data_IF_429379150444
#
_entry.id   IF_429379150444
#
_cell.length_a   1.000
_cell.length_b   1.000
_cell.length_c   1.000
_cell.angle_alpha   90.00
_cell.angle_beta   90.00
_cell.angle_gamma   90.00
#
_symmetry.space_group_name_H-M   'P 1'
#
loop_
_entity.id
_entity.type
_entity.pdbx_description
1 polymer ?
#
# COMPACT_ATOMS: atom_id res chain seq x y z
N UNK A 1 -13.11 -7.74 17.87
CA UNK A 1 -13.61 -6.41 17.91
C UNK A 1 -15.05 -5.81 17.10
N UNK A 2 -15.85 -5.57 17.14
CA UNK A 2 -16.75 -5.30 16.81
C UNK A 2 -16.71 -4.42 14.91
N UNK A 3 -17.16 -4.37 13.89
CA UNK A 3 -16.85 -3.47 12.68
C UNK A 3 -17.01 -2.73 13.31
N UNK A 4 -16.17 -1.26 12.62
CA UNK A 4 -16.05 -0.29 12.77
C UNK A 4 -17.07 0.22 11.59
N UNK A 5 -18.08 1.24 12.36
CA UNK A 5 -18.72 2.19 11.59
C UNK A 5 -18.53 2.63 10.46
N UNK A 6 -19.17 3.15 10.14
CA UNK A 6 -19.13 3.72 8.16
C UNK A 6 -18.21 5.06 8.32
N UNK A 7 -18.85 6.02 9.60
CA UNK A 7 -18.30 7.20 9.65
C UNK A 7 -16.79 7.12 10.44
N UNK A 8 -16.81 6.03 11.35
CA UNK A 8 -15.52 5.94 12.00
C UNK A 8 -14.32 5.88 10.44
N UNK A 9 -14.32 4.42 9.60
CA UNK A 9 -14.00 4.79 8.79
C UNK A 9 -13.67 5.85 7.79
N UNK A 10 -14.75 6.73 7.70
CA UNK A 10 -15.02 7.84 7.30
C UNK A 10 -13.52 8.60 7.83
N UNK A 11 -13.89 9.32 8.57
CA UNK A 11 -12.72 9.80 9.74
C UNK A 11 -11.36 9.30 9.77
N UNK A 12 -11.37 7.79 9.69
CA UNK A 12 -9.94 7.09 9.80
C UNK A 12 -9.13 6.77 8.73
N UNK A 13 -10.03 7.34 7.28
CA UNK A 13 -9.26 7.40 5.85
C UNK A 13 -10.40 8.04 5.11
N UNK A 14 -9.86 8.99 5.18
CA UNK A 14 -10.63 10.81 4.39
C UNK A 14 -9.99 10.79 2.89
N UNK A 15 -11.45 11.18 2.10
CA UNK A 15 -11.25 11.33 0.65
C UNK A 15 -11.20 13.10 0.38
N UNK A 16 -10.66 13.68 -0.10
CA UNK A 16 -10.66 15.04 -0.32
C UNK A 16 -10.42 15.62 -1.86
N UNK A 17 -11.11 16.23 -2.41
CA UNK A 17 -11.15 16.56 -3.67
C UNK A 17 -10.70 18.14 -3.87
N UNK A 18 -9.62 18.78 -4.84
CA UNK A 18 -9.50 19.69 -5.12
C UNK A 18 -8.94 19.63 -6.32
N UNK A 19 -9.80 19.68 -7.39
CA UNK A 19 -9.61 19.11 -8.35
C UNK A 19 -8.42 19.90 -9.40
N UNK A 20 -7.60 19.92 -9.92
CA UNK A 20 -7.88 18.47 -10.63
C UNK A 20 -7.22 16.90 -10.01
N UNK A 21 -6.98 16.86 -8.33
CA UNK A 21 -6.20 16.61 -7.67
C UNK A 21 -7.21 15.80 -6.67
N UNK A 22 -6.79 14.71 -6.34
CA UNK A 22 -7.85 13.39 -5.45
C UNK A 22 -6.78 13.28 -3.95
N UNK A 23 -7.29 13.68 -2.99
CA UNK A 23 -6.22 13.62 -2.04
C UNK A 23 -6.87 11.79 -1.03
N UNK A 24 -6.11 11.34 -1.06
CA UNK A 24 -6.76 10.21 0.18
C UNK A 24 -5.54 10.04 1.47
N UNK A 25 -6.28 10.72 2.16
CA UNK A 25 -5.13 10.48 3.63
C UNK A 25 -5.33 9.45 4.51
N UNK A 26 -4.86 8.47 5.08
CA UNK A 26 -4.64 7.82 6.50
C UNK A 26 -4.65 8.51 7.28
N UNK A 27 -5.70 8.21 8.16
CA UNK A 27 -5.92 9.16 9.04
C UNK A 27 -6.01 8.76 11.01
N UNK A 28 -5.19 7.71 11.10
CA UNK A 28 -4.96 6.80 12.35
C UNK A 28 -3.90 7.21 12.70
N UNK A 29 -3.18 8.30 13.17
CA UNK A 29 -2.11 8.24 13.90
C UNK A 29 -1.29 7.79 15.12
N UNK A 30 -1.83 7.47 16.00
CA UNK A 30 -2.26 6.49 16.99
C UNK A 30 -1.81 5.48 16.70
N UNK A 31 -2.39 4.90 15.74
CA UNK A 31 -2.18 3.65 15.30
C UNK A 31 -0.95 3.66 14.06
N UNK A 32 -0.62 4.46 14.13
CA UNK A 32 0.57 4.40 12.85
C UNK A 32 0.28 4.57 11.80
N UNK A 33 -1.52 4.53 11.20
CA UNK A 33 -1.87 4.46 9.96
C UNK A 33 -2.19 2.85 9.75
N UNK A 34 -1.76 1.97 11.07
CA UNK A 34 -2.19 0.40 10.66
C UNK A 34 -3.77 0.27 10.10
N UNK A 35 -3.87 -0.79 9.51
CA UNK A 35 -4.93 -0.86 8.17
C UNK A 35 -5.78 -2.35 9.19
N UNK A 36 -7.05 -2.36 9.45
CA UNK A 36 -7.71 -3.64 9.02
C UNK A 36 -8.68 -3.83 7.76
N UNK A 37 -8.91 -4.85 7.29
CA UNK A 37 -9.54 -4.96 5.94
C UNK A 37 -10.58 -4.60 5.75
N UNK A 38 -11.56 -3.78 6.98
CA UNK A 38 -12.37 -2.43 6.53
C UNK A 38 -11.74 -1.61 5.68
N UNK A 39 -10.53 -1.05 6.47
CA UNK A 39 -9.65 0.01 6.18
C UNK A 39 -8.80 -0.41 4.23
N UNK A 40 -8.54 -1.70 4.23
CA UNK A 40 -8.33 -2.14 2.88
C UNK A 40 -9.67 -2.33 1.62
N UNK A 41 -10.71 -2.67 1.81
CA UNK A 41 -11.91 -2.66 1.08
C UNK A 41 -12.08 -1.35 0.70
N UNK A 42 -12.07 -0.19 2.02
CA UNK A 42 -12.73 0.98 1.87
C UNK A 42 -11.20 1.83 1.30
N UNK A 43 -9.91 1.53 1.03
CA UNK A 43 -9.31 1.89 0.15
C UNK A 43 -9.58 1.82 -1.20
N UNK A 44 -9.67 0.52 -1.42
CA UNK A 44 -9.94 0.00 -2.88
C UNK A 44 -11.47 0.29 -3.49
N UNK A 45 -12.10 1.16 -2.51
CA UNK A 45 -13.80 1.53 -3.02
C UNK A 45 -13.18 3.21 -3.51
N UNK A 46 -12.39 4.08 -2.60
CA UNK A 46 -11.68 5.20 -2.78
C UNK A 46 -11.19 5.81 -4.18
N UNK A 47 -10.28 4.29 -4.22
CA UNK A 47 -9.50 4.15 -5.97
C UNK A 47 -10.30 4.24 -6.85
N UNK A 48 -11.99 3.37 -7.06
CA UNK A 48 -12.25 3.14 -7.69
C UNK A 48 -13.17 4.56 -8.13
N UNK A 49 -13.58 4.97 -6.90
CA UNK A 49 -14.41 6.41 -7.07
C UNK A 49 -13.72 7.22 -7.52
N UNK A 50 -12.39 7.26 -7.30
CA UNK A 50 -11.60 8.70 -8.11
C UNK A 50 -11.05 8.00 -8.81
N UNK A 51 -11.41 6.95 -9.72
CA UNK A 51 -10.94 6.23 -11.12
C UNK A 51 -12.27 7.10 -11.69
N UNK A 52 -13.05 6.74 -11.81
CA UNK A 52 -14.60 7.16 -12.55
C UNK A 52 -14.68 8.71 -12.26
N UNK A 53 -13.93 9.82 -11.95
CA UNK A 53 -14.41 11.41 -12.11
C UNK A 53 -13.43 11.93 -13.14
N UNK A 54 -14.28 12.45 -14.10
CA UNK A 54 -13.63 13.14 -15.39
C UNK A 54 -12.98 14.61 -14.99
N UNK A 55 -13.17 14.98 -13.83
CA UNK A 55 -12.44 16.46 -12.99
C UNK A 55 -11.12 15.75 -12.71
N UNK A 56 -10.52 14.66 -12.03
CA UNK A 56 -9.40 14.40 -11.46
C UNK A 56 -8.73 14.05 -12.24
N UNK A 57 -7.07 14.68 -12.46
CA UNK A 57 -6.28 13.63 -12.90
C UNK A 57 -5.05 13.34 -12.08
N UNK A 58 -4.82 13.78 -11.12
CA UNK A 58 -4.12 13.21 -10.02
C UNK A 58 -4.33 12.42 -8.81
N UNK A 59 -4.17 11.56 -8.18
CA UNK A 59 -4.43 10.87 -7.22
C UNK A 59 -3.30 10.88 -6.07
N UNK A 60 -3.32 11.39 -4.99
CA UNK A 60 -2.49 11.49 -3.68
C UNK A 60 -2.63 10.53 -2.97
N UNK A 61 -2.11 9.24 -2.36
CA UNK A 61 -2.05 8.92 -0.92
C UNK A 61 -1.19 9.54 -0.25
N UNK A 62 -1.31 9.30 1.17
CA UNK A 62 -0.48 10.07 2.27
C UNK A 62 -1.31 9.72 3.73
N UNK A 63 -0.77 10.13 4.54
CA UNK A 63 -0.68 9.67 5.90
C UNK A 63 -0.96 10.68 6.74
N UNK A 64 -1.40 10.69 8.32
CA UNK A 64 -1.12 11.38 8.78
C UNK A 64 -0.20 11.29 10.43
N UNK A 65 0.59 12.29 10.90
CA UNK A 65 1.78 12.03 11.68
C UNK A 65 2.85 11.51 11.30
N UNK A 66 3.61 10.48 12.04
CA UNK A 66 5.01 10.31 11.46
C UNK A 66 4.53 8.99 10.46
N UNK A 67 4.02 8.39 10.26
CA UNK A 67 4.16 7.25 9.58
C UNK A 67 2.87 7.76 8.11
N UNK A 68 3.79 6.59 6.99
CA UNK A 68 2.79 6.60 5.95
C UNK A 68 1.59 5.37 6.86
N UNK A 69 2.05 4.38 6.42
CA UNK A 69 1.26 3.50 7.12
C UNK A 69 1.98 2.18 8.05
N UNK A 70 1.77 1.63 9.26
CA UNK A 70 2.68 0.36 9.44
C UNK A 70 1.92 -0.94 9.38
N UNK A 71 1.39 -1.04 8.34
CA UNK A 71 0.68 -2.37 7.36
C UNK A 71 -0.86 -2.96 7.98
N UNK A 72 -1.07 -3.85 7.93
CA UNK A 72 -1.90 -4.56 9.17
C UNK A 72 -2.01 -4.32 10.69
N UNK A 73 -3.28 -4.29 10.77
CA UNK A 73 -3.30 -4.01 12.31
C UNK A 73 -3.43 -4.99 13.16
N UNK A 74 -2.21 -5.49 13.74
CA UNK A 74 -1.75 -6.73 14.12
C UNK A 74 -2.88 -7.06 15.38
N UNK A 75 -3.22 -6.04 16.22
CA UNK A 75 -4.41 -6.29 17.13
C UNK A 75 -5.53 -6.23 16.72
N UNK A 76 -5.78 -6.55 15.18
CA UNK A 76 -7.39 -7.09 14.65
C UNK A 76 -7.43 -8.60 15.22
N UNK A 77 -8.34 -8.82 15.57
CA UNK A 77 -9.28 -10.35 15.59
C UNK A 77 -8.74 -10.88 14.46
N UNK A 78 -7.55 -12.40 14.03
CA UNK A 78 -7.91 -12.83 12.75
C UNK A 78 -8.29 -13.93 13.30
N UNK A 79 -9.72 -14.46 12.87
CA UNK A 79 -10.35 -16.09 13.14
C UNK A 79 -9.06 -16.83 13.25
N UNK A 80 -8.76 -17.34 13.72
CA UNK A 80 -7.70 -19.06 14.23
C UNK A 80 -8.98 -20.04 13.65
N UNK A 81 -8.19 -20.63 12.68
CA UNK A 81 -8.80 -21.46 11.73
C UNK A 81 -9.62 -22.83 12.63
N UNK A 82 -10.99 -22.82 12.45
CA UNK A 82 -10.97 -23.76 13.59
C UNK A 82 -10.80 -25.23 12.45
N UNK A 83 -9.32 -25.65 12.60
CA UNK A 83 -9.30 -26.95 11.71
C UNK A 83 -10.26 -28.03 12.08
N UNK A 84 -11.79 -28.08 12.60
CA UNK A 84 -12.74 -28.98 12.71
C UNK A 84 -13.68 -29.24 11.68
N UNK A 85 -12.94 -27.88 10.66
CA UNK A 85 -13.65 -27.97 9.52
C UNK A 85 -12.95 -27.29 8.57
N UNK A 86 -11.91 -27.99 7.72
CA UNK A 86 -11.07 -27.55 6.53
C UNK A 86 -11.52 -26.70 5.66
N UNK A 87 -13.04 -27.25 5.21
CA UNK A 87 -13.38 -26.40 4.45
C UNK A 87 -14.14 -24.80 4.48
N UNK A 88 -14.54 -24.93 5.61
CA UNK A 88 -15.09 -23.37 6.15
C UNK A 88 -14.05 -22.38 5.96
N UNK A 89 -12.75 -23.16 6.56
CA UNK A 89 -11.54 -22.48 6.93
C UNK A 89 -11.07 -22.10 5.23
N UNK A 90 -11.38 -23.07 4.31
CA UNK A 90 -11.12 -22.80 2.96
C UNK A 90 -11.69 -21.28 2.48
N UNK A 91 -12.62 -21.29 2.60
CA UNK A 91 -14.42 -20.90 2.29
C UNK A 91 -13.59 -19.35 3.12
N UNK A 92 -13.14 -19.31 4.13
CA UNK A 92 -13.28 -17.74 4.97
C UNK A 92 -11.85 -17.26 4.36
N UNK A 93 -10.89 -18.06 3.98
CA UNK A 93 -9.59 -17.44 3.27
C UNK A 93 -10.05 -17.13 1.78
N UNK A 94 -10.88 -18.11 1.18
CA UNK A 94 -11.11 -17.00 0.12
C UNK A 94 -11.57 -15.96 -0.33
N UNK A 95 -12.97 -15.51 0.86
CA UNK A 95 -13.62 -14.43 1.01
C UNK A 95 -12.72 -13.49 1.16
N UNK A 96 -12.16 -13.90 2.70
CA UNK A 96 -11.26 -12.57 3.17
C UNK A 96 -10.22 -12.26 2.85
N UNK A 97 -9.57 -13.27 2.56
CA UNK A 97 -7.89 -12.68 2.00
C UNK A 97 -7.88 -12.84 0.61
N UNK A 98 -8.51 -14.16 -0.03
CA UNK A 98 -7.93 -13.74 -2.05
C UNK A 98 -8.76 -13.00 -2.57
N UNK A 99 -10.19 -12.86 -2.36
CA UNK A 99 -11.02 -11.81 -3.05
C UNK A 99 -10.16 -10.20 -2.98
N UNK A 100 -10.44 -9.83 -1.47
CA UNK A 100 -9.97 -8.74 -0.74
C UNK A 100 -8.63 -8.34 -1.49
N UNK A 101 -7.61 -9.44 -1.11
CA UNK A 101 -6.44 -8.88 -1.98
C UNK A 101 -6.35 -8.59 -3.37
N UNK A 102 -7.12 -9.55 -4.11
CA UNK A 102 -6.85 -9.34 -5.81
C UNK A 102 -7.89 -8.05 -5.98
N UNK A 103 -8.82 -7.59 -5.11
CA UNK A 103 -9.62 -6.50 -5.44
C UNK A 103 -8.38 -4.81 -4.99
N UNK A 104 -8.01 -4.92 -4.07
CA UNK A 104 -7.15 -4.07 -3.50
C UNK A 104 -6.65 -3.53 -4.71
N UNK A 105 -5.56 -4.91 -4.94
CA UNK A 105 -4.57 -4.84 -5.71
C UNK A 105 -4.21 -3.98 -7.05
N UNK A 106 -5.64 -4.37 -7.66
CA UNK A 106 -5.99 -4.83 -9.32
C UNK A 106 -6.74 -3.14 -8.79
N UNK A 107 -6.89 -2.57 -7.74
CA UNK A 107 -7.42 -1.00 -7.58
C UNK A 107 -6.41 -0.02 -7.61
N UNK A 108 -5.12 -0.56 -7.46
CA UNK A 108 -3.99 0.40 -8.11
C UNK A 108 -3.50 0.11 -9.36
N UNK A 109 -2.79 -1.38 -9.49
CA UNK A 109 -2.22 -1.12 -10.88
C UNK A 109 -3.14 -1.11 -12.04
N UNK A 110 -4.96 -1.14 -12.27
CA UNK A 110 -5.82 -0.52 -13.26
C UNK A 110 -5.92 1.22 -13.17
N UNK A 111 -5.62 1.90 -12.06
CA UNK A 111 -5.77 3.22 -11.99
C UNK A 111 -5.51 4.10 -12.62
N UNK A 112 -6.72 4.81 -13.25
CA UNK A 112 -6.24 5.30 -14.71
C UNK A 112 -5.76 6.91 -14.47
N UNK A 113 -5.91 7.30 -13.22
CA UNK A 113 -5.36 8.79 -12.81
C UNK A 113 -3.91 8.35 -12.69
N UNK A 114 -3.06 9.57 -12.57
CA UNK A 114 -1.45 9.26 -12.22
C UNK A 114 -1.64 9.67 -10.81
N UNK A 115 -0.65 8.40 -10.18
CA UNK A 115 -0.92 7.41 -8.80
C UNK A 115 0.85 8.53 -7.93
N UNK A 116 0.27 9.28 -6.96
CA UNK A 116 1.47 9.47 -6.33
C UNK A 116 1.43 9.18 -4.83
N UNK A 117 2.36 8.28 -4.77
CA UNK A 117 2.69 8.08 -3.17
C UNK A 117 3.34 9.27 -2.64
N UNK A 118 2.85 10.04 -1.43
CA UNK A 118 3.62 11.22 -1.00
C UNK A 118 3.63 10.41 0.79
N UNK A 119 4.75 9.95 1.18
CA UNK A 119 5.40 9.13 2.46
C UNK A 119 5.55 10.42 3.14
N UNK A 120 4.40 10.39 4.28
CA UNK A 120 5.01 11.59 5.31
C UNK A 120 6.10 10.23 6.25
N UNK A 121 6.26 9.22 6.13
CA UNK A 121 7.26 8.53 6.87
C UNK A 121 6.97 6.94 6.60
N UNK A 122 7.69 6.28 7.22
CA UNK A 122 7.11 4.46 6.61
C UNK A 122 6.52 4.14 6.63
N UNK A 123 7.20 3.05 5.51
CA UNK A 123 5.27 2.40 4.63
C UNK A 123 5.63 0.93 5.00
N UNK A 124 4.88 0.09 5.54
CA UNK A 124 4.93 -1.62 6.01
C UNK A 124 4.10 -2.13 5.21
N UNK A 125 4.31 -3.55 4.96
CA UNK A 125 3.51 -4.55 4.30
C UNK A 125 2.91 -4.20 2.95
N UNK A 126 1.89 -4.63 3.70
CA UNK A 126 1.00 -4.87 1.95
C UNK A 126 0.43 -3.09 1.48
N UNK A 127 0.53 -2.33 2.36
CA UNK A 127 0.54 -0.80 1.92
C UNK A 127 1.98 -0.50 1.52
N UNK A 128 2.87 -0.83 1.74
CA UNK A 128 4.39 -0.52 1.22
C UNK A 128 4.45 -1.22 -0.20
N UNK A 129 3.85 -2.73 -0.34
CA UNK A 129 3.71 -3.19 -1.79
C UNK A 129 3.11 -2.73 -2.80
N UNK A 130 1.85 -1.85 -2.57
CA UNK A 130 0.97 -0.99 -3.40
C UNK A 130 1.64 0.09 -4.05
N UNK A 131 2.56 0.70 -3.22
CA UNK A 131 3.61 1.94 -3.88
C UNK A 131 4.22 1.46 -5.11
N UNK A 132 4.37 -0.09 -5.38
CA UNK A 132 5.46 -0.03 -6.70
C UNK A 132 4.30 -0.27 -7.76
N UNK A 133 3.15 0.88 -7.68
CA UNK A 133 1.86 0.89 -8.51
C UNK A 133 1.86 2.15 -8.63
N UNK A 134 2.08 3.09 -7.86
CA UNK A 134 2.83 4.56 -7.81
C UNK A 134 3.39 5.33 -9.51
N UNK A 135 2.92 6.07 -9.66
CA UNK A 135 3.71 6.82 -10.68
C UNK A 135 4.69 7.56 -10.65
N UNK A 136 4.14 8.28 -9.46
CA UNK A 136 5.59 9.18 -8.42
C UNK A 136 5.90 8.79 -7.12
N UNK A 137 6.66 9.04 -6.54
CA UNK A 137 6.83 8.50 -5.04
C UNK A 137 7.44 9.91 -4.49
N UNK A 138 6.95 10.53 -3.51
CA UNK A 138 7.88 11.96 -2.57
C UNK A 138 7.71 10.73 -1.20
N UNK A 139 8.61 11.61 -0.69
CA UNK A 139 8.67 10.66 1.00
C UNK A 139 9.42 11.49 1.44
N UNK A 140 9.12 11.79 3.12
CA UNK A 140 10.00 12.33 4.34
C UNK A 140 11.27 11.39 4.30
N UNK A 141 12.27 12.12 4.85
CA UNK A 141 13.78 11.77 5.07
C UNK A 141 13.58 10.37 6.25
N UNK A 142 12.99 10.10 7.02
CA UNK A 142 12.58 9.27 7.81
C UNK A 142 12.34 8.41 7.69
N UNK A 143 11.80 8.40 6.29
CA UNK A 143 11.31 7.25 5.56
C UNK A 143 11.94 5.95 5.39
N UNK A 144 11.18 4.79 5.70
CA UNK A 144 11.64 3.59 5.33
C UNK A 144 10.86 2.53 4.71
N UNK A 145 11.06 1.59 4.20
CA UNK A 145 10.45 0.44 3.12
C UNK A 145 10.60 -0.71 3.96
N UNK A 146 9.58 -1.31 4.44
CA UNK A 146 9.32 -3.01 4.80
C UNK A 146 8.85 -3.73 4.18
N UNK A 147 8.51 -4.58 3.76
CA UNK A 147 7.89 -5.57 3.54
C UNK A 147 8.13 -7.03 4.20
N UNK A 148 7.74 -6.93 5.15
CA UNK A 148 8.38 -8.42 6.29
C UNK A 148 7.48 -9.76 6.25
N UNK A 149 7.03 -10.14 4.76
CA UNK A 149 6.59 -11.11 4.34
C UNK A 149 7.30 -12.52 4.51
N UNK A 150 8.36 -13.05 4.68
CA UNK A 150 8.98 -13.77 5.24
C UNK A 150 9.19 -14.42 6.25
N UNK A 151 9.40 -13.25 7.12
CA UNK A 151 9.57 -13.13 8.32
C UNK A 151 8.08 -13.35 8.91
N UNK A 152 6.99 -12.99 8.65
CA UNK A 152 6.04 -13.26 8.84
C UNK A 152 4.90 -14.71 8.25
N UNK A 153 5.65 -15.42 7.66
CA UNK A 153 5.36 -16.89 7.32
C UNK A 153 3.85 -16.63 6.17
N UNK A 154 4.59 -15.31 5.53
CA UNK A 154 3.88 -14.84 4.20
C UNK A 154 4.64 -15.12 2.85
N UNK A 155 3.85 -15.23 1.86
CA UNK A 155 4.88 -14.68 0.54
C UNK A 155 4.26 -13.58 -0.02
N UNK A 156 4.78 -13.10 -1.10
CA UNK A 156 4.49 -11.58 -2.02
C UNK A 156 3.15 -11.66 -1.53
N UNK A 157 2.79 -10.25 -1.49
CA UNK A 157 0.80 -9.99 -1.88
C UNK A 157 1.10 -8.49 -2.00
N UNK A 158 -0.31 -7.88 -2.30
CA UNK A 158 -0.27 -6.93 -3.12
C UNK A 158 0.55 -6.71 -4.31
N UNK A 159 0.76 -7.56 -5.27
CA UNK A 159 1.62 -7.53 -6.68
C UNK A 159 3.03 -7.21 -5.99
N UNK A 160 3.63 -6.87 -4.90
CA UNK A 160 5.03 -7.01 -4.54
C UNK A 160 5.98 -7.92 -5.57
N UNK A 161 5.50 -9.24 -5.98
CA UNK A 161 6.62 -9.52 -6.26
C UNK A 161 6.41 -9.48 -7.76
N UNK A 162 5.99 -8.60 -8.27
CA UNK A 162 5.87 -7.92 -9.82
C UNK A 162 6.34 -6.63 -9.72
N UNK A 163 5.83 -5.28 -8.87
CA UNK A 163 5.44 -4.04 -8.75
C UNK A 163 7.34 -3.71 -8.41
N UNK A 164 7.36 -4.14 -7.09
CA UNK A 164 8.54 -4.12 -6.32
C UNK A 164 9.82 -4.25 -7.64
N UNK A 165 9.91 -5.39 -7.85
CA UNK A 165 10.78 -5.61 -9.17
C UNK A 165 10.91 -4.53 -10.13
N UNK A 166 9.99 -4.19 -11.02
CA UNK A 166 10.06 -3.11 -11.71
C UNK A 166 10.54 -2.47 -11.21
N UNK A 167 9.97 -1.49 -10.11
CA UNK A 167 10.34 -0.51 -9.75
C UNK A 167 12.09 -0.40 -9.21
N UNK A 168 12.20 -1.36 -8.34
CA UNK A 168 13.37 -1.24 -7.32
C UNK A 168 14.84 -2.11 -8.15
N UNK A 169 14.53 -2.78 -9.22
CA UNK A 169 15.14 -3.62 -9.54
C UNK A 169 15.06 -4.67 -8.77
N UNK A 170 15.47 -6.19 -9.18
CA UNK A 170 15.03 -7.58 -8.59
C UNK A 170 15.98 -7.47 -7.51
N UNK A 171 17.24 -6.65 -7.60
CA UNK A 171 18.33 -7.60 -6.27
C UNK A 171 17.94 -6.34 -4.84
N UNK A 172 16.73 -5.16 -5.18
CA UNK A 172 16.63 -4.50 -3.74
C UNK A 172 15.07 -4.98 -3.22
N UNK A 173 14.65 -5.58 -4.52
CA UNK A 173 13.20 -6.26 -4.42
C UNK A 173 13.44 -7.63 -3.39
N UNK A 174 14.23 -8.58 -3.89
CA UNK A 174 14.54 -9.74 -3.06
C UNK A 174 15.40 -9.59 -1.56
N UNK A 175 15.84 -8.42 -1.42
CA UNK A 175 16.45 -8.19 -0.11
C UNK A 175 14.98 -7.21 0.74
N UNK A 176 14.20 -7.05 0.11
CA UNK A 176 12.63 -6.23 0.66
C UNK A 176 11.87 -7.40 1.46
N UNK A 177 11.86 -8.57 0.42
CA UNK A 177 10.59 -9.58 -0.04
C UNK A 177 11.22 -11.15 0.81
N UNK A 178 12.21 -11.28 0.49
CA UNK A 178 13.20 -12.74 1.16
C UNK A 178 13.40 -12.49 2.20
N UNK A 179 14.47 -11.19 2.62
CA UNK A 179 15.26 -11.32 3.69
C UNK A 179 14.28 -10.24 4.57
N UNK A 180 13.16 -9.70 4.51
CA UNK A 180 12.33 -8.82 5.31
C UNK A 180 13.04 -7.34 5.62
N UNK A 181 13.88 -6.94 4.95
CA UNK A 181 15.00 -6.38 5.26
C UNK A 181 14.19 -4.49 5.67
N UNK A 182 14.37 -3.97 6.21
CA UNK A 182 14.54 -2.32 5.83
C UNK A 182 15.18 -1.98 5.19
N UNK A 183 14.57 -1.51 4.31
CA UNK A 183 14.84 -0.73 3.01
C UNK A 183 15.43 0.89 2.91
N UNK A 184 16.38 1.24 3.77
CA UNK A 184 16.31 3.12 4.21
C UNK A 184 16.02 4.07 3.02
N UNK A 185 16.01 5.20 3.44
CA UNK A 185 15.28 6.21 2.36
C UNK A 185 16.86 6.33 1.18
N UNK A 186 17.60 6.11 1.68
CA UNK A 186 18.96 6.45 0.86
C UNK A 186 19.28 5.31 -0.27
N UNK A 187 18.63 4.10 -0.34
CA UNK A 187 18.64 3.66 -0.67
C UNK A 187 17.89 3.20 -1.35
N UNK A 188 16.00 4.15 -1.24
CA UNK A 188 14.88 3.77 -1.71
C UNK A 188 15.14 4.94 -2.88
N UNK A 189 15.53 5.92 -2.88
CA UNK A 189 16.11 6.77 -3.83
C UNK A 189 17.42 6.94 -4.58
N UNK A 190 18.45 5.79 -4.14
CA UNK A 190 19.44 5.69 -5.25
C UNK A 190 19.03 4.52 -6.17
N UNK A 191 18.08 3.56 -5.86
CA UNK A 191 17.36 2.56 -6.67
C UNK A 191 16.42 2.74 -7.76
N UNK A 192 15.85 4.44 -7.38
CA UNK A 192 14.85 4.92 -8.23
C UNK A 192 13.12 4.93 -7.85
N UNK A 193 13.03 3.85 -6.72
CA UNK A 193 11.95 3.77 -5.78
C UNK A 193 11.08 5.04 -5.53
N UNK A 194 12.16 6.05 -4.67
CA UNK A 194 11.39 7.21 -4.36
C UNK A 194 12.36 8.24 -5.24
N UNK A 195 11.20 9.57 -6.30
CA UNK A 195 11.56 10.54 -6.92
C UNK A 195 12.53 11.32 -6.30
N UNK A 196 11.78 11.95 -5.37
CA UNK A 196 12.45 13.51 -4.17
C UNK A 196 12.41 13.17 -2.85
N UNK A 197 12.60 13.45 -1.83
CA UNK A 197 12.83 13.58 -0.36
C UNK A 197 12.11 14.88 -0.09
N UNK A 198 11.34 15.19 0.38
CA UNK A 198 10.73 16.81 1.27
C UNK A 198 10.85 16.33 2.68
N UNK A 199 11.18 17.75 3.32
CA UNK A 199 10.80 17.81 5.17
C UNK A 199 9.95 18.63 5.40
N UNK A 200 9.21 18.16 6.46
CA UNK A 200 8.25 19.14 7.19
C UNK A 200 9.18 19.88 8.32
N UNK A 201 8.75 20.42 8.85
CA UNK A 201 9.28 20.99 10.27
C UNK A 201 9.94 19.61 11.18
N UNK A 202 9.33 18.79 11.54
CA UNK A 202 9.91 17.51 11.92
C UNK A 202 9.05 16.08 11.33
N UNK A 203 9.41 15.32 12.12
CA UNK A 203 8.46 13.69 11.32
C UNK A 203 7.37 14.18 11.51
N UNK A 204 6.89 14.49 12.48
CA UNK A 204 5.01 14.65 12.83
C UNK A 204 4.28 15.86 11.97
N UNK A 205 5.30 16.48 11.20
CA UNK A 205 5.00 17.15 10.23
C UNK A 205 4.00 16.70 9.15
N UNK A 206 3.19 15.80 9.06
CA UNK A 206 2.49 15.76 7.53
C UNK A 206 2.10 16.99 6.74
N UNK A 207 1.71 17.60 7.16
CA UNK A 207 0.44 18.99 6.65
C UNK A 207 1.84 19.57 6.10
N UNK A 208 2.95 20.30 6.83
CA UNK A 208 3.88 20.77 6.10
C UNK A 208 4.74 19.97 4.86
N UNK A 209 4.98 18.53 5.18
CA UNK A 209 5.44 17.81 3.97
C UNK A 209 4.44 17.92 3.05
N UNK A 210 2.89 17.32 3.24
CA UNK A 210 2.33 16.94 1.97
C UNK A 210 1.96 18.57 1.03
N UNK A 211 1.97 19.67 1.71
CA UNK A 211 1.98 21.16 1.37
C UNK A 211 3.28 21.01 0.02
N UNK A 212 4.72 20.58 0.73
CA UNK A 212 5.93 20.67 -0.08
C UNK A 212 5.56 19.74 -1.45
N UNK A 213 4.63 18.47 -1.31
CA UNK A 213 4.57 17.60 -2.67
C UNK A 213 3.45 18.26 -3.39
N UNK A 214 2.45 18.74 -2.93
CA UNK A 214 1.59 19.20 -4.08
C UNK A 214 2.65 20.21 -4.64
N UNK A 215 2.91 21.36 -3.82
CA UNK A 215 3.71 22.13 -4.62
C UNK A 215 4.64 21.50 -6.02
N UNK A 216 5.22 20.74 -5.16
CA UNK A 216 6.21 19.88 -6.49
C UNK A 216 4.58 19.54 -7.32
N UNK A 217 3.84 19.27 -7.51
CA UNK A 217 3.04 18.50 -8.26
C UNK A 217 2.50 19.50 -8.92
N UNK A 218 2.09 20.67 -8.68
CA UNK A 218 1.75 22.17 -9.41
C UNK A 218 2.74 22.21 -10.20
N UNK A 219 3.80 22.29 -10.28
CA UNK A 219 5.47 22.78 -10.87
C UNK A 219 5.33 21.94 -11.51
N UNK A 220 5.48 20.08 -11.94
CA UNK A 220 5.69 19.24 -12.93
C UNK A 220 4.81 18.49 -13.48
N UNK A 221 3.80 18.85 -12.73
CA UNK A 221 2.15 18.10 -13.55
C UNK A 221 0.73 18.70 -13.58
N UNK A 222 0.84 20.07 -13.20
CA UNK A 222 0.39 21.30 -13.57
C UNK A 222 -0.01 21.64 -14.90
N UNK A 223 -0.95 22.57 -15.01
CA UNK A 223 -1.87 23.20 -16.17
C UNK A 223 -1.27 23.51 -17.12
N UNK A 224 0.61 23.78 -17.07
CA UNK A 224 1.15 23.55 -18.59
C UNK A 224 1.12 22.64 -19.33
N UNK A 225 0.78 21.75 -18.53
CA UNK A 225 0.91 19.99 -19.49
C UNK A 225 -0.49 19.77 -19.86
N UNK A 226 -0.45 18.79 -21.23
CA UNK A 226 -1.82 18.35 -21.38
C UNK A 226 -2.43 17.30 -20.50
N UNK A 227 -3.92 17.29 -20.02
CA UNK A 227 -3.95 16.36 -19.56
C UNK A 227 -4.02 15.03 -20.10
N UNK A 228 -5.00 15.13 -21.12
CA UNK A 228 -5.37 14.19 -21.94
C UNK A 228 -4.03 13.12 -22.51
N UNK A 229 -2.82 13.85 -22.76
CA UNK A 229 -1.29 13.69 -23.13
C UNK A 229 -1.28 13.06 -21.65
N UNK A 230 -0.79 13.49 -20.72
CA UNK A 230 -0.52 12.33 -19.25
C UNK A 230 -1.11 11.37 -19.42
N UNK A 231 -2.46 11.12 -19.22
CA UNK A 231 -3.25 10.08 -18.82
C UNK A 231 -3.26 9.16 -19.89
N UNK A 232 -2.91 9.28 -21.34
CA UNK A 232 -2.59 8.66 -22.50
C UNK A 232 -1.21 7.86 -22.29
N UNK A 233 -0.19 8.69 -21.89
CA UNK A 233 0.93 8.28 -21.75
C UNK A 233 1.20 7.50 -20.73
N UNK A 234 0.51 7.33 -19.18
CA UNK A 234 0.44 6.53 -18.53
C UNK A 234 -0.10 5.03 -18.98
N UNK A 235 -1.22 5.39 -19.82
CA UNK A 235 -1.73 4.05 -20.23
C UNK A 235 -0.91 3.30 -21.60
N UNK A 236 -0.28 3.90 -22.37
CA UNK A 236 0.95 3.17 -22.60
C UNK A 236 2.16 2.91 -22.12
N UNK A 237 2.30 3.35 -21.14
CA UNK A 237 3.68 2.81 -20.47
C UNK A 237 2.97 1.76 -19.36
N UNK A 238 1.77 1.64 -18.87
CA UNK A 238 1.49 0.61 -18.47
C UNK A 238 1.04 -0.55 -19.12
N UNK A 239 0.19 -0.61 -19.85
CA UNK A 239 -0.40 -1.56 -20.68
C UNK A 239 0.67 -2.83 -21.45
N UNK A 240 2.04 -3.09 -21.56
CA UNK A 240 2.44 -3.80 -21.31
C UNK A 240 3.11 -4.75 -20.40
N UNK A 241 2.16 -4.22 -19.11
CA UNK A 241 2.48 -5.35 -18.16
C UNK A 241 1.05 -5.99 -17.66
N UNK A 242 0.03 -5.49 -18.06
CA UNK A 242 -1.61 -5.43 -17.65
C UNK A 242 -1.47 -7.05 -17.28
N UNK A 243 -1.33 -7.74 -18.68
CA UNK A 243 -1.92 -9.52 -18.26
C UNK A 243 -0.72 -9.89 -17.66
N UNK A 244 0.51 -9.41 -17.30
CA UNK A 244 1.58 -10.24 -16.41
C UNK A 244 1.09 -9.91 -14.68
N UNK A 245 0.44 -8.86 -14.67
CA UNK A 245 -0.18 -8.30 -13.16
C UNK A 245 -1.17 -8.91 -12.98
N UNK A 246 -1.88 -9.18 -14.22
CA UNK A 246 -3.55 -9.98 -13.81
C UNK A 246 -3.01 -11.46 -13.21
N UNK A 247 -2.32 -12.35 -13.94
CA UNK A 247 -1.87 -13.75 -13.60
C UNK A 247 -0.72 -13.24 -12.48
N UNK A 248 -0.09 -12.35 -12.17
CA UNK A 248 1.00 -12.51 -10.67
C UNK A 248 0.34 -12.33 -9.85
N UNK A 249 -0.96 -11.64 -9.89
CA UNK A 249 -1.65 -11.05 -8.85
C UNK A 249 -2.40 -12.31 -8.57
N UNK A 250 -3.18 -13.44 -9.53
CA UNK A 250 -3.60 -14.37 -8.75
C UNK A 250 -2.76 -15.63 -8.21
N UNK A 251 -1.43 -15.55 -9.13
CA UNK A 251 -0.47 -16.52 -8.03
C UNK A 251 -0.50 -16.17 -6.87
N UNK A 252 0.09 -14.93 -6.42
CA UNK A 252 0.35 -14.41 -5.71
C UNK A 252 -0.54 -14.89 -4.69
N UNK A 253 -2.01 -14.27 -4.71
CA UNK A 253 -3.32 -15.01 -3.53
C UNK A 253 -3.21 -16.09 -3.90
N UNK A 254 -3.10 -17.28 -4.56
CA UNK A 254 -3.05 -18.52 -3.94
C UNK A 254 -1.88 -19.29 -3.40
N UNK A 255 -0.62 -18.63 -3.46
CA UNK A 255 0.54 -18.92 -2.93
C UNK A 255 0.71 -18.17 -1.54
N UNK A 256 -0.59 -17.26 -1.40
CA UNK A 256 -1.03 -16.84 0.24
C UNK A 256 -2.13 -17.73 0.64
N UNK A 257 -2.69 -18.22 0.35
CA UNK A 257 -3.79 -18.99 0.33
C UNK A 257 -3.29 -20.85 1.36
N UNK A 258 -2.01 -20.99 0.33
CA UNK A 258 -1.50 -22.20 0.43
C UNK A 258 -0.82 -22.01 1.87
N UNK A 259 -0.46 -20.80 2.23
CA UNK A 259 0.84 -20.79 3.64
C UNK A 259 -0.22 -20.66 5.03
N UNK A 260 -1.59 -19.72 4.46
CA UNK A 260 -2.67 -19.67 5.27
C UNK A 260 -3.06 -20.88 5.86
N UNK A 261 -3.59 -21.47 5.09
CA UNK A 261 -4.26 -22.83 5.00
C UNK A 261 -3.11 -23.87 6.03
N UNK A 262 -1.79 -23.66 6.10
CA UNK A 262 -0.94 -24.35 6.87
C UNK A 262 -0.97 -23.31 8.53
N UNK A 263 -1.78 -22.64 8.60
CA UNK A 263 -1.35 -21.66 9.83
C UNK A 263 0.03 -21.12 10.26
N UNK A 264 0.90 -20.90 9.10
CA UNK A 264 1.80 -20.33 9.51
C UNK A 264 1.78 -18.91 9.58
N UNK A 265 1.15 -18.04 9.07
CA UNK A 265 1.29 -16.67 9.15
C UNK A 265 0.42 -16.40 10.62
N UNK A 266 -0.59 -17.15 10.85
CA UNK A 266 -1.70 -16.94 12.07
C UNK A 266 -0.91 -17.22 13.37
N UNK A 267 0.29 -18.22 13.13
CA UNK A 267 1.48 -18.47 14.21
C UNK A 267 2.79 -17.31 14.66
N UNK A 268 3.27 -16.69 13.49
CA UNK A 268 3.80 -15.82 13.22
C UNK A 268 3.27 -14.37 13.91
N UNK A 269 2.07 -14.01 13.45
CA UNK A 269 1.17 -13.06 14.21
C UNK A 269 0.86 -13.10 15.92
N UNK A 270 0.82 -14.16 15.82
CA UNK A 270 0.71 -14.76 17.38
C UNK A 270 1.63 -14.46 18.04
N UNK A 271 3.07 -14.84 17.67
CA UNK A 271 4.37 -14.48 18.27
C UNK A 271 4.58 -13.06 18.37
N UNK A 272 4.02 -12.35 17.02
CA UNK A 272 4.03 -10.64 17.06
C UNK A 272 3.54 -9.86 18.27
N UNK A 273 2.12 -10.75 18.50
CA UNK A 273 1.03 -9.74 19.21
C UNK A 273 1.50 -10.02 21.02
N UNK A 274 2.57 -11.47 21.34
CA UNK A 274 2.37 -12.22 22.75
C UNK A 274 3.85 -11.11 22.98
N UNK A 275 4.83 -10.80 22.19
CA UNK A 275 5.96 -10.19 22.04
C UNK A 275 7.26 -11.36 22.24
N UNK A 276 6.91 -12.22 22.01
CA UNK A 276 7.47 -13.99 21.74
C UNK A 276 8.64 -13.04 20.47
N UNK A 277 8.22 -12.76 19.83
CA UNK A 277 8.82 -12.25 17.98
C UNK A 277 8.62 -10.82 18.07
N UNK A 278 9.82 -10.30 17.53
CA UNK A 278 10.19 -8.36 16.91
C UNK A 278 10.83 -9.31 15.92
N UNK A 279 10.46 -8.00 15.14
CA UNK A 279 10.77 -7.90 13.55
C UNK A 279 12.36 -7.60 13.72
N UNK A 280 13.50 -7.63 13.11
CA UNK A 280 14.85 -7.74 13.42
C UNK A 280 14.95 -6.38 12.06
N UNK A 281 14.94 -5.59 12.79
CA UNK A 281 14.97 -3.74 11.85
C UNK A 281 16.03 -3.70 11.47
#
# INVERSE_FOLDING_TARGET
MAAPSQQELQNEMTLKYQAPLAIITFNRPKKLNAMTSYHYYRLSCLMREVALRDDITITVLTGTGRFFSAGADVGSARPTPDNSNPDQVRRDILGGFVAQNLDLTRSFYQHPKILVGALNGPAVGISAALLGFCDFIYAAPHTFFLTPFSSLGLVAEGGASYGLVQRMGISTANEALMMSRKIPIEKLVHCGFVNKTFSGKDEKDSDGFLKAVLEELDDKLGSHLNRDSLLGIKKLVRAPYDDALEAQGVREVMGGMAVFLKGAPQEEFRKLASGEKRHKL
#
